data_IF_810071294778
#
_entry.id   IF_810071294778
#
_cell.length_a   1.000
_cell.length_b   1.000
_cell.length_c   1.000
_cell.angle_alpha   90.00
_cell.angle_beta   90.00
_cell.angle_gamma   90.00
#
_symmetry.space_group_name_H-M   'P 1'
#
loop_
_entity.id
_entity.type
_entity.pdbx_description
1 polymer ?
#
# COMPACT_ATOMS: atom_id res chain seq x y z
N UNK A 1 8.00 14.87 22.58
CA UNK A 1 7.19 13.59 21.80
C UNK A 1 6.80 14.51 20.21
N UNK A 2 7.07 13.57 19.27
CA UNK A 2 6.90 14.13 18.48
C UNK A 2 5.50 13.87 17.71
N UNK A 3 5.02 14.58 16.91
CA UNK A 3 3.78 14.52 16.41
C UNK A 3 3.61 13.97 14.83
N UNK A 4 3.20 12.84 14.49
CA UNK A 4 3.24 12.56 13.37
C UNK A 4 1.72 13.03 12.41
N UNK A 5 1.21 13.83 11.63
CA UNK A 5 0.64 13.65 10.89
C UNK A 5 0.00 13.32 9.34
N UNK A 6 -0.60 12.18 8.98
CA UNK A 6 -0.56 11.44 7.65
C UNK A 6 -2.01 11.93 7.29
N UNK A 7 -1.83 12.59 5.93
CA UNK A 7 -2.99 12.97 5.68
C UNK A 7 -3.10 11.75 4.30
N UNK A 8 -4.67 11.37 4.35
CA UNK A 8 -5.28 10.35 3.61
C UNK A 8 -6.88 10.91 2.62
N UNK A 9 -6.86 10.43 1.88
CA UNK A 9 -7.55 10.72 0.07
C UNK A 9 -8.97 9.97 0.84
N UNK A 10 -9.54 10.00 0.75
CA UNK A 10 -11.26 9.34 0.87
C UNK A 10 -11.66 8.29 0.42
N UNK A 11 -10.76 7.33 -0.19
CA UNK A 11 -10.45 6.25 -0.54
C UNK A 11 -10.40 5.56 0.81
N UNK A 12 -9.59 6.18 1.91
CA UNK A 12 -9.37 5.70 3.44
C UNK A 12 -10.24 5.93 4.07
N UNK A 13 -11.67 6.63 3.78
CA UNK A 13 -12.72 7.01 4.71
C UNK A 13 -13.76 5.65 4.28
N UNK A 14 -13.37 4.76 3.48
CA UNK A 14 -14.05 3.11 4.02
C UNK A 14 -13.20 1.85 4.14
N UNK A 15 -12.58 2.55 4.61
CA UNK A 15 -10.92 1.21 5.41
C UNK A 15 -11.40 1.81 6.83
N UNK A 16 -11.72 0.44 7.40
CA UNK A 16 -12.15 0.35 9.18
C UNK A 16 -10.94 0.82 9.80
N UNK A 17 -11.31 1.53 11.28
CA UNK A 17 -10.25 1.79 11.99
C UNK A 17 -9.41 0.95 12.29
N UNK A 18 -9.67 -0.12 12.96
CA UNK A 18 -8.77 -1.32 12.85
C UNK A 18 -7.61 -1.59 12.24
N UNK A 19 -8.06 -0.74 10.55
CA UNK A 19 -6.77 -1.51 9.64
C UNK A 19 -5.59 0.25 9.39
N UNK A 20 -6.36 1.18 9.95
CA UNK A 20 -5.97 2.59 10.00
C UNK A 20 -4.60 2.45 11.05
N UNK A 21 -5.40 1.17 11.89
CA UNK A 21 -4.06 1.23 13.33
C UNK A 21 -3.12 0.21 12.13
N UNK A 22 -3.53 -0.88 12.14
CA UNK A 22 -2.44 -1.79 11.17
C UNK A 22 -1.30 -1.29 10.19
N UNK A 23 -1.73 0.01 9.91
CA UNK A 23 -1.45 0.64 8.35
C UNK A 23 -0.10 1.36 9.28
N UNK A 24 -0.30 2.06 10.57
CA UNK A 24 0.47 2.86 11.14
C UNK A 24 1.22 1.98 11.99
N UNK A 25 1.58 0.77 12.30
CA UNK A 25 1.83 -0.29 13.17
C UNK A 25 3.35 -0.10 11.80
N UNK A 26 2.43 -0.53 10.63
CA UNK A 26 3.86 -1.22 9.31
C UNK A 26 4.75 0.25 9.06
N UNK A 27 3.97 1.75 9.42
CA UNK A 27 4.80 2.78 9.36
C UNK A 27 5.71 3.16 10.18
N UNK A 28 5.39 3.01 11.44
CA UNK A 28 6.31 3.58 12.46
C UNK A 28 6.96 2.41 12.99
N UNK A 29 8.00 2.46 13.26
CA UNK A 29 9.16 1.90 13.94
C UNK A 29 8.88 1.36 15.86
N UNK A 30 7.74 1.74 15.59
CA UNK A 30 7.03 1.11 17.51
C UNK A 30 6.59 -0.20 17.51
N UNK A 31 7.84 -0.68 19.08
CA UNK A 31 7.69 -2.17 19.35
C UNK A 31 6.59 -2.15 20.80
N UNK A 32 5.81 -1.02 20.85
CA UNK A 32 4.91 -1.36 22.25
C UNK A 32 3.70 -0.29 21.77
N UNK A 33 2.24 -0.75 22.00
CA UNK A 33 1.13 -0.22 21.44
C UNK A 33 0.89 0.60 22.52
N UNK A 34 1.62 1.26 23.92
CA UNK A 34 1.31 1.95 24.79
C UNK A 34 2.03 3.50 24.97
N UNK A 35 2.98 3.33 23.39
CA UNK A 35 3.73 4.31 23.04
C UNK A 35 3.01 5.45 22.07
N UNK A 36 1.54 5.04 21.68
CA UNK A 36 0.18 5.93 20.84
C UNK A 36 -0.36 6.30 21.43
N UNK A 37 -0.89 7.63 21.73
CA UNK A 37 -1.86 8.30 21.71
C UNK A 37 -2.19 8.38 20.36
N UNK A 38 -3.82 8.07 19.88
CA UNK A 38 -3.96 8.31 18.70
C UNK A 38 -5.52 9.21 18.72
N UNK A 39 -5.67 9.70 17.80
CA UNK A 39 -6.19 10.79 17.38
C UNK A 39 -6.66 10.64 15.91
N UNK A 40 -7.73 10.23 15.23
CA UNK A 40 -8.34 9.65 14.03
C UNK A 40 -9.18 11.01 13.59
N UNK A 41 -8.85 11.94 13.01
CA UNK A 41 -9.65 12.84 12.83
C UNK A 41 -10.45 13.43 11.30
N UNK A 42 -11.65 12.59 10.89
CA UNK A 42 -11.94 12.21 9.59
C UNK A 42 -12.58 13.67 9.32
N UNK A 43 -11.76 14.11 8.60
CA UNK A 43 -12.87 15.63 8.20
C UNK A 43 -13.39 15.34 6.82
N UNK A 44 -14.06 15.65 5.84
CA UNK A 44 -15.20 15.39 4.58
C UNK A 44 -14.02 15.84 3.81
N UNK A 45 -13.89 15.05 3.08
CA UNK A 45 -13.06 14.71 2.01
C UNK A 45 -11.26 14.38 2.21
N UNK A 46 -10.57 14.12 3.57
CA UNK A 46 -9.71 13.60 3.95
C UNK A 46 -9.50 12.93 5.46
N UNK A 47 -9.16 11.46 5.51
CA UNK A 47 -8.56 11.21 6.79
C UNK A 47 -7.58 11.75 7.67
N UNK A 48 -7.73 12.43 7.93
CA UNK A 48 -5.93 12.94 8.77
C UNK A 48 -5.95 12.15 10.37
N UNK A 49 -5.04 11.86 9.87
CA UNK A 49 -4.86 10.82 11.22
C UNK A 49 -3.49 11.47 12.35
N UNK A 50 -3.90 11.84 13.52
CA UNK A 50 -2.45 12.22 14.04
C UNK A 50 -2.25 10.96 15.28
N UNK A 51 -0.52 11.09 15.25
CA UNK A 51 0.05 10.11 16.19
C UNK A 51 0.95 11.45 17.14
N UNK A 52 0.88 10.61 18.10
CA UNK A 52 1.94 11.33 19.44
C UNK A 52 3.22 10.16 19.97
N UNK A 53 4.34 9.96 19.58
CA UNK A 53 5.07 8.93 19.48
C UNK A 53 5.92 9.00 20.54
N UNK A 54 6.18 8.34 21.73
CA UNK A 54 6.70 8.29 22.60
C UNK A 54 8.30 7.67 22.17
N UNK A 55 8.91 7.86 23.03
CA UNK A 55 10.42 7.06 22.93
C UNK A 55 11.08 7.13 21.44
N UNK A 56 11.09 8.01 21.24
CA UNK A 56 11.76 8.30 19.63
C UNK A 56 11.98 10.14 20.00
N UNK A 57 13.21 10.41 18.98
CA UNK A 57 13.20 11.91 18.14
C UNK A 57 12.62 12.01 16.85
N UNK A 58 12.61 13.39 16.61
CA UNK A 58 11.89 13.26 15.46
C UNK A 58 12.94 13.06 14.42
N UNK A 59 14.38 13.69 14.46
CA UNK A 59 15.22 13.05 13.39
C UNK A 59 15.17 11.24 13.23
N UNK A 60 14.88 10.62 14.35
CA UNK A 60 14.73 9.18 14.16
C UNK A 60 13.94 8.57 13.72
N UNK A 61 12.93 9.51 13.41
CA UNK A 61 11.71 9.00 12.45
C UNK A 61 11.40 9.52 11.26
N UNK A 62 12.22 10.69 10.89
CA UNK A 62 12.32 11.02 9.79
C UNK A 62 13.39 10.25 8.93
N UNK A 63 14.37 9.54 9.14
CA UNK A 63 15.13 8.90 8.64
C UNK A 63 14.89 7.55 8.72
N UNK A 64 13.99 6.71 9.26
CA UNK A 64 13.08 6.04 9.26
C UNK A 64 12.35 5.63 7.86
N UNK A 65 11.07 6.91 8.12
CA UNK A 65 10.05 7.34 7.29
C UNK A 65 10.51 7.00 5.72
N UNK A 66 11.81 7.93 5.49
CA UNK A 66 12.39 8.09 4.26
C UNK A 66 12.65 6.48 3.81
N UNK A 67 12.77 5.18 4.63
CA UNK A 67 13.33 4.12 3.79
C UNK A 67 11.34 3.83 3.58
N UNK A 68 10.59 4.45 3.63
CA UNK A 68 9.01 4.00 3.44
C UNK A 68 8.15 4.71 2.34
N UNK A 69 9.35 5.71 1.84
CA UNK A 69 8.18 6.61 0.86
C UNK A 69 8.02 6.12 -0.15
N UNK A 70 8.28 4.68 -0.50
CA UNK A 70 7.68 3.99 -2.07
C UNK A 70 6.67 3.11 -1.13
N UNK A 71 6.85 2.80 -0.24
CA UNK A 71 5.83 2.00 0.34
C UNK A 71 4.28 3.14 0.49
N UNK A 72 4.61 4.33 0.97
CA UNK A 72 3.62 5.14 1.33
C UNK A 72 3.17 5.94 0.03
N UNK A 73 3.90 5.90 -0.92
CA UNK A 73 3.07 6.54 -2.01
C UNK A 73 2.39 5.27 -2.78
N UNK A 74 2.92 4.29 -3.12
CA UNK A 74 2.18 3.16 -3.27
C UNK A 74 0.57 2.36 -2.58
N UNK A 75 0.79 3.09 -1.35
CA UNK A 75 -1.04 2.41 -0.72
C UNK A 75 -1.66 4.18 -1.26
N UNK A 76 -0.78 5.52 -1.14
CA UNK A 76 -1.99 6.65 -1.27
C UNK A 76 -1.60 7.32 -0.48
N UNK A 77 -0.37 7.21 0.48
CA UNK A 77 -0.03 8.41 1.22
C UNK A 77 0.35 9.44 0.59
N UNK A 78 0.09 10.32 0.15
CA UNK A 78 0.65 11.73 -0.20
C UNK A 78 1.35 13.43 0.43
N UNK A 79 0.97 12.66 1.86
CA UNK A 79 1.19 13.90 2.69
C UNK A 79 1.87 13.23 4.04
N UNK A 80 2.71 13.63 4.71
CA UNK A 80 3.05 13.38 5.91
C UNK A 80 3.97 14.60 6.43
N UNK A 81 3.69 14.69 7.46
CA UNK A 81 4.25 15.99 8.58
C UNK A 81 5.02 15.43 9.69
N UNK A 82 5.86 15.87 10.41
CA UNK A 82 6.33 15.85 11.59
C UNK A 82 6.74 16.65 12.34
N UNK A 83 5.94 17.29 13.58
CA UNK A 83 6.20 18.53 14.10
C UNK A 83 6.36 20.02 13.95
N UNK A 84 5.61 19.79 12.35
CA UNK A 84 4.96 21.42 11.63
C UNK A 84 6.03 21.65 11.21
N UNK A 85 6.30 21.27 10.17
CA UNK A 85 7.49 21.72 9.12
C UNK A 85 8.99 21.02 9.08
N UNK A 86 10.01 20.69 8.13
CA UNK A 86 9.34 20.63 6.74
C UNK A 86 8.81 19.32 6.49
N UNK A 87 7.48 19.01 6.04
CA UNK A 87 7.22 17.63 5.53
C UNK A 87 8.08 16.60 5.24
N UNK A 88 7.74 15.39 5.58
CA UNK A 88 8.31 14.39 5.16
C UNK A 88 7.86 13.92 4.16
N UNK A 89 6.75 13.61 3.33
CA UNK A 89 6.20 13.85 2.25
C UNK A 89 4.98 14.80 2.06
N UNK A 90 5.04 15.36 1.22
CA UNK A 90 4.38 16.35 -0.18
C UNK A 90 4.25 16.44 -1.54
N UNK A 91 3.36 15.08 -1.91
CA UNK A 91 3.10 15.11 -3.07
C UNK A 91 1.60 15.79 -3.58
N UNK A 92 1.31 16.17 -4.86
CA UNK A 92 0.27 16.63 -5.62
C UNK A 92 -0.49 15.52 -5.30
N UNK A 93 -1.90 15.39 -5.05
CA UNK A 93 -2.98 14.49 -5.16
C UNK A 93 -3.20 14.01 -6.11
N UNK A 94 -3.15 12.29 -6.19
CA UNK A 94 -3.84 11.80 -7.29
C UNK A 94 -5.09 11.32 -7.61
N UNK A 95 -5.80 12.14 -7.38
CA UNK A 95 -7.00 12.31 -8.03
C UNK A 95 -8.41 11.42 -8.46
N UNK A 96 -6.92 10.39 -9.40
CA UNK A 96 -7.38 9.22 -9.75
C UNK A 96 -6.97 7.72 -9.05
N UNK A 97 -6.55 7.90 -7.54
CA UNK A 97 -6.05 6.85 -6.54
C UNK A 97 -7.06 5.91 -5.90
N UNK A 98 -7.32 4.43 -6.55
CA UNK A 98 -7.96 3.51 -6.23
C UNK A 98 -6.94 2.81 -5.40
N UNK A 99 -7.54 1.70 -4.59
CA UNK A 99 -6.52 0.96 -3.93
C UNK A 99 -6.55 -0.34 -4.99
N UNK A 100 -6.95 -0.45 -5.98
CA UNK A 100 -6.97 -1.62 -6.96
C UNK A 100 -6.08 -1.10 -8.16
N UNK A 101 -5.68 -0.03 -8.38
CA UNK A 101 -4.60 0.32 -9.41
C UNK A 101 -3.37 0.58 -8.37
N UNK A 102 -3.29 1.10 -6.97
CA UNK A 102 -2.27 0.92 -6.33
C UNK A 102 -1.91 -0.53 -5.85
N UNK A 103 -2.61 -1.78 -6.34
CA UNK A 103 -2.30 -3.21 -6.06
C UNK A 103 -1.79 -3.42 -7.17
N UNK A 104 -2.00 -2.76 -8.60
CA UNK A 104 -1.12 -3.19 -9.85
C UNK A 104 0.30 -2.55 -9.87
N UNK A 105 0.13 -1.48 -9.76
CA UNK A 105 1.40 -0.49 -9.21
C UNK A 105 2.61 -1.16 -8.37
N UNK A 106 2.37 -1.65 -7.24
CA UNK A 106 2.60 -1.68 -6.30
C UNK A 106 3.27 -3.46 -6.58
N UNK A 107 2.63 -4.49 -7.45
CA UNK A 107 2.92 -5.75 -8.08
C UNK A 107 3.91 -5.14 -8.84
N UNK A 108 3.52 -4.16 -9.82
CA UNK A 108 5.04 -3.62 -11.00
C UNK A 108 6.17 -3.54 -10.59
N UNK A 109 6.20 -2.81 -9.26
CA UNK A 109 7.78 -2.37 -8.90
C UNK A 109 8.02 -3.77 -7.83
N UNK A 110 7.29 -5.00 -7.56
CA UNK A 110 7.72 -5.67 -6.90
C UNK A 110 8.03 -5.55 -5.29
N UNK A 111 7.20 -4.27 -4.81
CA UNK A 111 6.40 -4.15 -3.34
C UNK A 111 6.08 -4.69 -2.62
N UNK A 112 6.65 -6.03 -2.27
CA UNK A 112 5.89 -6.97 -1.32
C UNK A 112 4.91 -6.49 -0.26
N UNK A 113 5.77 -5.77 0.93
CA UNK A 113 5.53 -4.66 1.58
C UNK A 113 4.29 -3.79 1.39
N UNK A 114 3.84 -3.55 0.21
CA UNK A 114 3.04 -2.36 -0.06
C UNK A 114 1.53 -3.85 -1.26
N UNK A 115 2.16 -4.46 -1.32
CA UNK A 115 1.02 -5.63 -1.67
C UNK A 115 0.69 -6.62 -0.79
N UNK A 116 1.63 -6.98 0.13
CA UNK A 116 0.38 -7.66 1.44
C UNK A 116 -0.37 -6.49 2.32
N UNK A 117 0.33 -5.15 2.68
CA UNK A 117 -1.01 -4.48 3.14
C UNK A 117 -1.97 -3.97 1.61
N UNK A 118 -1.91 -4.30 0.89
CA UNK A 118 -3.28 -3.88 -0.08
C UNK A 118 -4.40 -5.02 0.62
N UNK A 119 -3.28 -6.66 0.10
CA UNK A 119 -4.13 -7.46 0.09
C UNK A 119 -5.36 -8.03 1.67
N UNK A 120 -4.47 -7.16 2.47
CA UNK A 120 -5.50 -7.04 3.56
C UNK A 120 -6.57 -6.21 3.92
N UNK A 121 -6.58 -5.22 3.03
CA UNK A 121 -7.88 -4.39 2.90
C UNK A 121 -8.91 -5.28 1.98
N UNK A 122 -9.77 -5.54 2.81
CA UNK A 122 -11.42 -5.94 2.58
C UNK A 122 -12.24 -5.53 1.34
N UNK A 123 -11.60 -4.59 1.17
CA UNK A 123 -12.20 -3.17 0.11
C UNK A 123 -11.68 -3.47 -1.20
N UNK A 124 -10.68 -4.52 -1.34
CA UNK A 124 -10.00 -4.08 -2.57
C UNK A 124 -10.21 -5.19 -3.69
N UNK A 125 -10.95 -5.48 -4.90
CA UNK A 125 -11.11 -6.04 -5.79
C UNK A 125 -9.77 -6.71 -6.16
N UNK A 126 -8.88 -7.92 -5.67
CA UNK A 126 -7.85 -8.41 -6.33
C UNK A 126 -7.77 -8.73 -7.84
N UNK A 127 -8.57 -8.80 -8.03
CA UNK A 127 -8.80 -9.20 -9.83
C UNK A 127 -9.51 -8.00 -10.89
N UNK A 128 -8.86 -6.99 -9.89
CA UNK A 128 -9.33 -5.72 -11.14
C UNK A 128 -8.01 -5.77 -12.24
N UNK A 129 -8.64 -5.01 -13.28
CA UNK A 129 -8.04 -5.30 -14.22
C UNK A 129 -7.36 -4.17 -14.90
N UNK A 130 -5.93 -3.80 -14.99
CA UNK A 130 -5.78 -2.83 -16.17
C UNK A 130 -6.45 -2.74 -17.35
N UNK A 131 -5.78 -1.33 -18.40
CA UNK A 131 -6.59 -1.14 -19.76
C UNK A 131 -6.24 -2.31 -20.40
N UNK A 132 -4.92 -3.17 -20.24
CA UNK A 132 -4.50 -4.60 -21.07
C UNK A 132 -5.72 -5.48 -20.87
N UNK A 133 -6.13 -5.41 -19.67
CA UNK A 133 -7.30 -6.51 -19.12
C UNK A 133 -6.21 -7.57 -18.40
N UNK A 134 -5.25 -6.85 -18.03
CA UNK A 134 -4.22 -7.41 -17.17
C UNK A 134 -4.53 -7.21 -15.44
N UNK A 135 -4.42 -8.39 -15.22
CA UNK A 135 -4.94 -8.52 -12.94
C UNK A 135 -3.40 -8.43 -12.97
N UNK A 136 -3.22 -8.35 -11.18
CA UNK A 136 -1.64 -8.26 -9.99
C UNK A 136 -1.08 -9.30 -10.43
N UNK A 137 -1.85 -10.33 -10.92
CA UNK A 137 -1.64 -12.06 -10.80
C UNK A 137 -1.05 -12.03 -11.70
N UNK A 138 -1.02 -11.50 -13.42
CA UNK A 138 -0.73 -11.13 -14.44
C UNK A 138 0.63 -10.96 -14.59
N UNK A 139 0.91 -9.59 -14.12
CA UNK A 139 1.88 -8.84 -14.06
C UNK A 139 3.02 -9.09 -13.11
N UNK A 140 2.45 -10.03 -12.38
CA UNK A 140 3.24 -10.19 -11.11
C UNK A 140 4.27 -11.69 -11.56
N UNK A 141 3.37 -12.21 -12.92
CA UNK A 141 4.22 -13.90 -13.45
C UNK A 141 4.62 -13.06 -14.91
N UNK A 142 4.25 -11.82 -15.30
CA UNK A 142 5.35 -11.59 -16.33
C UNK A 142 6.76 -10.98 -15.97
N UNK A 143 6.40 -10.08 -14.61
CA UNK A 143 7.98 -9.78 -14.30
C UNK A 143 8.69 -10.96 -13.36
N UNK A 144 8.09 -11.97 -13.09
CA UNK A 144 8.81 -13.38 -12.25
C UNK A 144 8.92 -12.93 -10.48
N UNK A 145 7.84 -11.74 -10.23
CA UNK A 145 7.51 -11.89 -8.81
C UNK A 145 7.26 -12.90 -7.83
N UNK A 146 7.76 -14.14 -7.76
CA UNK A 146 7.14 -15.05 -7.11
C UNK A 146 6.57 -15.04 -5.78
N UNK A 147 7.08 -14.36 -4.79
CA UNK A 147 6.60 -14.02 -3.47
C UNK A 147 5.36 -13.16 -3.55
N UNK A 148 5.15 -12.62 -4.86
CA UNK A 148 3.73 -11.68 -4.85
C UNK A 148 2.93 -12.34 -5.15
N UNK A 149 3.27 -13.38 -6.47
CA UNK A 149 2.38 -14.66 -6.93
C UNK A 149 1.40 -15.65 -5.65
N UNK A 150 2.68 -15.95 -4.76
CA UNK A 150 2.63 -16.80 -3.80
C UNK A 150 1.37 -15.87 -2.83
N UNK A 151 1.66 -14.35 -2.64
CA UNK A 151 1.21 -13.95 -1.69
C UNK A 151 -0.41 -13.15 -2.06
N UNK A 152 -1.11 -13.08 -3.70
CA UNK A 152 -1.91 -13.39 -4.64
C UNK A 152 -2.55 -14.42 -4.58
N UNK A 153 -1.88 -15.64 -4.76
CA UNK A 153 -2.63 -16.72 -4.94
C UNK A 153 -3.39 -17.28 -3.26
N UNK A 154 -2.33 -16.72 -2.28
CA UNK A 154 -3.02 -17.14 -0.94
C UNK A 154 -4.39 -16.04 -0.40
N UNK A 155 -4.22 -15.19 -1.27
CA UNK A 155 -5.03 -13.83 -1.30
C UNK A 155 -6.38 -15.06 -1.71
N UNK A 156 -6.52 -15.18 -2.60
CA UNK A 156 -7.27 -15.90 -3.33
C UNK A 156 -7.57 -15.33 -4.92
N UNK A 157 -6.66 -14.87 -5.83
CA UNK A 157 -6.71 -14.08 -7.07
C UNK A 157 -7.20 -15.12 -8.03
N UNK A 158 -7.80 -15.07 -9.18
CA UNK A 158 -8.16 -15.96 -9.75
C UNK A 158 -7.27 -16.21 -10.90
N UNK A 159 -6.65 -17.27 -11.26
CA UNK A 159 -6.35 -17.66 -11.85
C UNK A 159 -6.10 -17.86 -13.50
N UNK A 160 -8.03 -17.85 -13.79
CA UNK A 160 -8.33 -18.52 -15.03
C UNK A 160 -8.88 -17.70 -15.88
N UNK A 161 -8.30 -15.57 -15.13
CA UNK A 161 -8.64 -14.46 -16.05
C UNK A 161 -7.81 -14.55 -17.03
N UNK A 162 -8.43 -13.78 -18.19
CA UNK A 162 -7.98 -13.87 -19.28
C UNK A 162 -7.15 -12.00 -19.53
N UNK A 163 -6.38 -12.16 -20.11
CA UNK A 163 -6.15 -10.44 -20.54
C UNK A 163 -7.27 -10.45 -22.03
N UNK A 164 -7.19 -8.80 -22.60
CA UNK A 164 -7.39 -9.02 -23.69
C UNK A 164 -7.04 -9.46 -25.05
N UNK A 165 -6.09 -9.89 -25.20
CA UNK A 165 -5.36 -11.04 -26.04
C UNK A 165 -5.97 -12.47 -25.52
N UNK A 166 -6.62 -12.69 -24.74
CA UNK A 166 -6.99 -14.07 -23.88
C UNK A 166 -5.99 -15.00 -23.70
N UNK A 167 -4.98 -14.15 -22.79
CA UNK A 167 -3.76 -14.79 -22.45
C UNK A 167 -4.08 -15.32 -20.41
N UNK A 168 -3.33 -15.94 -20.03
CA UNK A 168 -3.75 -16.77 -18.84
C UNK A 168 -2.55 -16.16 -17.74
N UNK A 169 -2.45 -16.07 -16.36
CA UNK A 169 -1.16 -15.81 -15.69
C UNK A 169 -0.20 -16.96 -15.94
N UNK A 170 -0.56 -17.91 -16.02
CA UNK A 170 -0.02 -19.37 -16.43
C UNK A 170 1.20 -19.38 -17.82
N UNK A 171 0.00 -18.78 -18.97
CA UNK A 171 0.81 -18.69 -20.20
C UNK A 171 1.47 -17.49 -20.12
N UNK A 172 1.39 -16.71 -19.14
CA UNK A 172 2.93 -15.44 -19.37
C UNK A 172 3.58 -15.24 -18.92
N UNK A 173 3.39 -16.54 -17.54
CA UNK A 173 4.73 -16.83 -16.94
C UNK A 173 5.41 -17.96 -17.80
N UNK A 174 4.65 -18.97 -19.01
CA UNK A 174 5.04 -19.67 -19.29
C UNK A 174 6.36 -19.11 -20.82
N UNK A 175 5.46 -17.96 -21.48
CA UNK A 175 6.28 -16.97 -22.17
C UNK A 175 7.64 -16.22 -21.87
N UNK A 176 7.69 -15.82 -20.79
CA UNK A 176 8.48 -15.00 -19.64
C UNK A 176 9.46 -16.32 -19.08
N UNK A 177 9.55 -16.89 -18.95
CA UNK A 177 10.21 -18.31 -19.14
C UNK A 177 10.74 -18.14 -16.91
N UNK A 178 9.65 -18.32 -16.51
CA UNK A 178 9.19 -17.88 -15.01
C UNK A 178 9.08 -19.53 -14.82
N UNK A 179 9.93 -20.85 -14.89
CA UNK A 179 9.42 -21.83 -14.57
C UNK A 179 9.03 -22.17 -13.17
N UNK A 180 9.77 -21.29 -11.81
CA UNK A 180 9.16 -21.78 -10.44
C UNK A 180 7.77 -20.54 -10.27
N UNK A 181 7.34 -20.25 -10.96
CA UNK A 181 5.58 -19.72 -10.78
C UNK A 181 4.79 -21.03 -11.38
#
# INVERSE_FOLDING_TARGET
MPKIVVKLQNKWLDVKEEMLHSFIRKLLPIKSSQSLIDYIDIIPGSVTIIYHVHDCTADMLKEHLQTKLEFMHLIGVFSLYINDNPPVLQKDENMNFTFELALLEAVTAGNNEAVEFLLQLKTVNIDHTNEEGKTALMLACERGHEDIVHSLQSAGANVNIQDNNGWTALMIASEHNHISI
#
